data_IF_206050115865
#
_entry.id   IF_206050115865
#
_cell.length_a   1.000
_cell.length_b   1.000
_cell.length_c   1.000
_cell.angle_alpha   90.00
_cell.angle_beta   90.00
_cell.angle_gamma   90.00
#
_symmetry.space_group_name_H-M   'P 1'
#
loop_
_entity.id
_entity.type
_entity.pdbx_description
1 polymer ?
#
# COMPACT_ATOMS: atom_id res chain seq x y z
N UNK A 1 11.46 12.68 6.10
CA UNK A 1 10.05 12.68 6.95
C UNK A 1 8.84 12.35 6.63
N UNK A 2 8.62 11.17 7.22
CA UNK A 2 6.75 10.60 6.66
C UNK A 2 5.69 11.55 6.54
N UNK A 3 5.01 11.01 6.01
CA UNK A 3 3.72 11.31 6.82
C UNK A 3 2.71 10.24 6.67
N UNK A 4 2.01 10.02 7.75
CA UNK A 4 0.75 8.91 8.39
C UNK A 4 -0.38 9.74 7.77
N UNK A 5 -1.33 8.22 7.52
CA UNK A 5 -2.79 8.66 6.71
C UNK A 5 -3.66 7.65 7.48
N UNK A 6 -4.49 7.48 8.63
CA UNK A 6 -5.42 6.26 8.52
C UNK A 6 -6.29 6.23 7.35
N UNK A 7 -6.35 5.26 6.82
CA UNK A 7 -7.23 4.78 5.93
C UNK A 7 -8.28 4.06 6.42
N UNK A 8 -9.85 4.39 6.40
CA UNK A 8 -10.93 3.13 6.29
C UNK A 8 -12.22 3.24 5.81
N UNK A 9 -13.13 2.38 5.66
CA UNK A 9 -14.17 2.01 5.28
C UNK A 9 -14.49 3.35 4.97
N UNK A 10 -14.49 4.31 5.94
CA UNK A 10 -15.39 5.57 5.88
C UNK A 10 -14.66 6.30 4.60
N UNK A 11 -13.27 6.72 4.59
CA UNK A 11 -12.84 7.40 3.60
C UNK A 11 -12.42 6.33 1.96
N UNK A 12 -13.91 5.11 1.74
CA UNK A 12 -13.72 4.37 0.79
C UNK A 12 -12.09 3.39 0.91
N UNK A 13 -11.44 3.46 1.37
CA UNK A 13 -10.29 2.87 1.09
C UNK A 13 -8.86 3.57 0.21
N UNK A 14 -9.44 4.79 0.28
CA UNK A 14 -8.49 6.12 -0.27
C UNK A 14 -7.94 7.15 0.82
N UNK A 15 -6.77 6.93 -0.09
CA UNK A 15 -5.84 8.14 0.33
C UNK A 15 -5.17 9.17 -0.24
N UNK A 16 -4.58 10.28 0.37
CA UNK A 16 -3.99 11.23 -0.74
C UNK A 16 -3.26 12.25 0.42
N UNK A 17 -1.94 12.20 0.12
CA UNK A 17 -0.65 12.87 0.36
C UNK A 17 -0.28 14.53 -0.31
N UNK A 18 -0.88 16.04 0.30
CA UNK A 18 -0.97 16.66 -0.36
C UNK A 18 0.30 17.17 0.23
N UNK A 19 0.42 18.83 -0.77
CA UNK A 19 1.98 19.46 -0.23
C UNK A 19 2.83 18.84 -0.03
N UNK A 20 3.32 18.21 -1.04
CA UNK A 20 4.92 17.51 -1.25
C UNK A 20 5.78 18.59 -2.05
N UNK A 21 6.65 18.52 -1.59
CA UNK A 21 7.64 19.22 -2.66
C UNK A 21 8.37 19.04 -4.00
N UNK A 22 8.45 19.05 -4.72
CA UNK A 22 8.72 18.45 -5.85
C UNK A 22 9.82 18.10 -6.15
N UNK A 23 11.32 19.21 -6.09
CA UNK A 23 12.30 19.13 -5.35
C UNK A 23 13.03 19.54 -4.04
N UNK A 24 14.31 19.01 -4.03
CA UNK A 24 14.82 19.26 -3.11
C UNK A 24 15.57 20.48 -3.04
N UNK A 25 16.46 21.27 -2.02
CA UNK A 25 17.05 22.43 -2.33
C UNK A 25 18.15 22.91 -3.19
N UNK A 26 18.62 21.74 -3.88
CA UNK A 26 19.63 21.27 -5.03
C UNK A 26 18.60 21.64 -6.14
N UNK A 27 17.21 21.44 -6.23
CA UNK A 27 16.70 21.10 -7.75
C UNK A 27 16.84 19.86 -8.08
N UNK A 28 16.89 18.68 -6.81
CA UNK A 28 16.73 17.34 -7.64
C UNK A 28 15.27 16.93 -7.28
N UNK A 29 14.73 16.06 -8.47
CA UNK A 29 13.31 15.82 -7.96
C UNK A 29 13.42 14.96 -6.85
N UNK A 30 12.35 14.53 -6.20
CA UNK A 30 12.54 13.89 -5.00
C UNK A 30 11.45 12.75 -5.46
N UNK A 31 11.51 11.52 -5.17
CA UNK A 31 10.78 10.11 -5.14
C UNK A 31 10.33 9.70 -4.24
N UNK A 32 8.57 9.67 -4.14
CA UNK A 32 8.33 9.54 -2.98
C UNK A 32 7.56 8.06 -3.18
N UNK A 33 7.19 7.01 -1.80
CA UNK A 33 6.93 5.54 -1.45
C UNK A 33 5.75 5.49 -0.85
N UNK A 34 4.87 4.93 -1.44
CA UNK A 34 4.28 4.27 -0.26
C UNK A 34 4.25 3.01 0.31
N UNK A 35 4.52 2.81 1.73
CA UNK A 35 4.80 1.94 3.15
C UNK A 35 3.25 1.66 3.86
N UNK A 36 2.81 0.42 3.75
CA UNK A 36 1.64 0.15 4.71
C UNK A 36 2.53 -0.51 6.31
N UNK A 37 1.60 -0.37 7.42
CA UNK A 37 1.66 -0.97 8.87
C UNK A 37 1.67 -2.25 8.27
N UNK A 38 2.54 -3.17 8.88
CA UNK A 38 2.14 -4.55 8.74
C UNK A 38 0.97 -4.82 9.80
N UNK A 39 0.13 -5.85 8.95
CA UNK A 39 -1.48 -5.52 9.45
C UNK A 39 -1.70 -7.24 9.60
N UNK A 40 -2.01 -8.23 10.77
CA UNK A 40 -1.93 -9.55 11.36
C UNK A 40 -2.94 -10.14 10.40
N UNK A 41 -2.51 -11.13 9.59
CA UNK A 41 -3.27 -12.15 8.96
C UNK A 41 -3.24 -11.22 7.36
N UNK A 42 -2.72 -10.07 7.07
CA UNK A 42 -2.68 -9.83 5.47
C UNK A 42 -1.17 -9.65 5.43
N UNK A 43 -1.18 -10.36 4.02
CA UNK A 43 -0.05 -9.94 3.50
C UNK A 43 -0.01 -8.74 2.15
N UNK A 44 0.40 -7.30 2.53
CA UNK A 44 0.55 -6.12 1.55
C UNK A 44 1.47 -6.77 0.57
N UNK A 45 1.12 -5.71 -0.60
CA UNK A 45 1.69 -5.75 -1.85
C UNK A 45 1.79 -4.27 -2.36
N UNK A 46 2.98 -3.58 -2.51
CA UNK A 46 2.91 -2.05 -3.18
C UNK A 46 3.26 -1.96 -4.38
N UNK A 47 2.43 -1.83 -5.26
CA UNK A 47 2.77 -1.13 -6.78
C UNK A 47 2.60 0.24 -7.17
N UNK A 48 3.88 0.68 -7.06
CA UNK A 48 3.87 1.91 -7.18
C UNK A 48 2.75 2.68 -5.83
N UNK A 49 1.75 3.17 -6.31
CA UNK A 49 1.03 3.94 -5.33
C UNK A 49 -0.40 3.07 -4.84
N UNK A 50 -0.29 1.45 -5.19
CA UNK A 50 -1.66 0.73 -4.97
C UNK A 50 -1.23 -0.27 -4.01
N UNK A 51 -1.52 -0.10 -2.73
CA UNK A 51 -1.62 -1.11 -1.18
C UNK A 51 -2.49 -2.05 -1.98
N UNK A 52 -2.24 -3.27 -1.83
CA UNK A 52 -3.34 -4.64 -2.33
C UNK A 52 -2.99 -5.32 -0.90
N UNK A 53 -3.82 -5.87 -0.08
CA UNK A 53 -3.72 -6.59 1.18
C UNK A 53 -4.74 -7.62 1.55
N UNK A 54 -3.78 -9.13 0.80
CA UNK A 54 -4.15 -10.37 1.00
C UNK A 54 -4.56 -11.18 1.90
N UNK A 55 -5.76 -11.71 2.63
CA UNK A 55 -5.67 -11.78 3.85
C UNK A 55 -4.91 -13.62 3.47
N UNK A 56 -3.93 -13.74 4.30
CA UNK A 56 -3.40 -14.87 4.60
C UNK A 56 -3.34 -15.59 5.44
N UNK A 57 -4.41 -16.56 5.67
CA UNK A 57 -4.95 -17.75 6.72
C UNK A 57 -4.85 -19.05 6.09
N UNK A 58 -5.04 -19.80 6.32
CA UNK A 58 -5.35 -21.58 6.03
C UNK A 58 -6.58 -21.57 5.33
N UNK A 59 -6.32 -21.14 4.66
CA UNK A 59 -7.84 -21.93 3.44
C UNK A 59 -6.94 -23.31 2.61
N UNK A 60 -7.19 -24.82 3.18
CA UNK A 60 -7.37 -25.90 2.62
C UNK A 60 -7.77 -25.65 1.24
N UNK A 61 -7.17 -25.51 0.09
CA UNK A 61 -7.97 -25.30 -1.28
C UNK A 61 -7.40 -26.51 -1.98
N UNK A 62 -7.79 -27.23 -2.46
CA UNK A 62 -7.69 -28.72 -2.93
C UNK A 62 -8.47 -28.42 -4.87
N UNK A 63 -7.35 -28.46 -5.62
CA UNK A 63 -8.30 -28.46 -6.60
C UNK A 63 -7.21 -29.25 -7.74
N UNK A 64 -7.83 -29.89 -8.51
CA UNK A 64 -7.10 -31.03 -9.56
C UNK A 64 -7.54 -30.18 -10.66
N UNK A 65 -6.01 -29.86 -11.39
CA UNK A 65 -6.35 -29.38 -12.67
C UNK A 65 -6.07 -30.16 -13.87
N UNK A 66 -7.15 -30.20 -14.68
CA UNK A 66 -7.01 -31.21 -16.12
C UNK A 66 -6.89 -30.30 -17.03
N UNK A 67 -5.73 -30.61 -17.82
CA UNK A 67 -5.47 -29.54 -19.26
C UNK A 67 -6.17 -29.92 -19.89
#
# INVERSE_FOLDING_TARGET
MYKRQEVTAATNWKYTFEKLQAYDANGVAYKYEVKEQPVAGYQSDVNGYDITNTKVGETKVEGTKTW
#
